data_IF_558610791509
#
_entry.id   IF_558610791509
#
_cell.length_a   1.000
_cell.length_b   1.000
_cell.length_c   1.000
_cell.angle_alpha   90.00
_cell.angle_beta   90.00
_cell.angle_gamma   90.00
#
_symmetry.space_group_name_H-M   'P 1'
#
loop_
_entity.id
_entity.type
_entity.pdbx_description
1 polymer ?
#
# COMPACT_ATOMS: atom_id res chain seq x y z
N UNK A 1 -20.42 -82.89 39.19
CA UNK A 1 -19.38 -83.71 39.23
C UNK A 1 -18.73 -82.95 40.49
N UNK A 2 -18.25 -83.61 41.15
CA UNK A 2 -17.50 -83.40 42.54
C UNK A 2 -15.99 -83.48 42.30
N UNK A 3 -15.40 -82.51 42.73
CA UNK A 3 -13.67 -82.57 42.67
C UNK A 3 -13.48 -82.57 43.58
N UNK A 4 -12.28 -83.20 44.28
CA UNK A 4 -11.58 -83.07 45.16
C UNK A 4 -10.50 -81.82 45.24
N UNK A 5 -10.38 -80.55 46.59
CA UNK A 5 -9.58 -79.48 46.37
C UNK A 5 -8.31 -80.19 46.40
N UNK A 6 -7.17 -79.86 45.36
CA UNK A 6 -5.68 -80.02 45.59
C UNK A 6 -4.99 -80.04 47.15
N UNK A 7 -5.46 -78.81 47.84
CA UNK A 7 -5.00 -78.03 48.44
C UNK A 7 -5.33 -78.41 50.04
N UNK A 8 -7.08 -78.83 50.03
CA UNK A 8 -7.35 -79.24 51.75
C UNK A 8 -8.41 -80.31 51.73
N UNK A 9 -7.99 -81.23 50.89
CA UNK A 9 -8.46 -82.59 49.97
C UNK A 9 -10.34 -82.70 50.36
N UNK A 10 -10.66 -81.37 50.22
CA UNK A 10 -12.48 -81.10 50.45
C UNK A 10 -13.25 -81.41 49.26
N UNK A 11 -14.09 -81.86 48.94
CA UNK A 11 -15.06 -81.99 48.17
C UNK A 11 -16.02 -81.42 47.67
N UNK A 12 -16.09 -80.34 46.40
CA UNK A 12 -16.75 -79.71 46.19
C UNK A 12 -17.15 -79.77 44.44
N UNK A 13 -18.20 -79.23 43.59
CA UNK A 13 -18.73 -79.34 42.24
C UNK A 13 -17.71 -78.49 41.87
N UNK A 14 -17.55 -79.17 41.02
CA UNK A 14 -16.28 -78.62 39.79
C UNK A 14 -17.11 -77.55 38.86
N UNK A 15 -18.02 -76.92 38.92
CA UNK A 15 -18.99 -75.24 38.50
C UNK A 15 -18.17 -74.30 39.36
N UNK A 16 -17.99 -74.74 40.70
CA UNK A 16 -17.35 -73.11 41.30
C UNK A 16 -16.13 -72.83 40.72
N UNK A 17 -15.76 -71.83 41.10
CA UNK A 17 -14.80 -70.78 40.69
C UNK A 17 -13.69 -70.78 41.38
N UNK A 18 -13.92 -71.69 43.14
CA UNK A 18 -13.02 -71.42 44.31
C UNK A 18 -13.64 -72.67 45.09
N UNK A 19 -12.55 -73.35 45.46
CA UNK A 19 -13.15 -74.09 47.14
C UNK A 19 -13.74 -73.58 48.35
N UNK A 20 -14.53 -73.98 48.98
CA UNK A 20 -15.66 -73.55 48.95
C UNK A 20 -14.98 -73.33 50.88
N UNK A 21 -14.16 -74.30 50.96
CA UNK A 21 -13.71 -74.35 52.28
C UNK A 21 -12.25 -73.58 52.28
N UNK A 22 -11.77 -73.59 51.51
CA UNK A 22 -10.27 -73.26 51.48
C UNK A 22 -9.62 -71.86 50.35
N UNK A 23 -10.79 -71.71 50.07
CA UNK A 23 -10.65 -70.48 48.57
C UNK A 23 -9.61 -70.52 47.36
N UNK A 24 -8.95 -72.03 47.75
CA UNK A 24 -8.27 -72.02 46.47
C UNK A 24 -9.09 -72.19 44.99
N UNK A 25 -8.65 -71.66 44.10
CA UNK A 25 -8.59 -71.71 42.98
C UNK A 25 -8.88 -73.00 42.30
N UNK A 26 -10.37 -73.19 41.67
CA UNK A 26 -10.66 -74.26 40.34
C UNK A 26 -10.06 -73.63 39.29
N UNK A 27 -9.12 -74.10 38.97
CA UNK A 27 -8.27 -73.72 37.55
C UNK A 27 -9.30 -74.20 36.09
N UNK A 28 -9.94 -75.56 36.09
CA UNK A 28 -10.42 -75.81 35.27
C UNK A 28 -11.81 -74.86 35.06
N UNK A 29 -12.38 -74.90 35.64
CA UNK A 29 -13.86 -73.51 35.75
C UNK A 29 -13.15 -72.37 35.44
N UNK A 30 -11.91 -71.88 36.75
CA UNK A 30 -11.24 -70.61 36.05
C UNK A 30 -10.83 -70.78 34.50
N UNK A 31 -10.46 -71.75 33.77
CA UNK A 31 -10.39 -72.41 32.28
C UNK A 31 -11.06 -71.98 31.27
N UNK A 32 -12.00 -72.53 31.69
CA UNK A 32 -13.64 -72.72 30.98
C UNK A 32 -13.92 -71.62 30.45
N UNK A 33 -14.10 -70.92 31.55
CA UNK A 33 -14.90 -69.71 31.44
C UNK A 33 -13.94 -68.32 30.78
N UNK A 34 -12.51 -68.56 31.07
CA UNK A 34 -11.74 -67.75 30.19
C UNK A 34 -11.95 -68.28 28.92
N UNK A 35 -11.78 -69.43 28.35
CA UNK A 35 -11.88 -70.12 26.69
C UNK A 35 -13.23 -69.65 26.30
N UNK A 36 -14.55 -69.26 26.96
CA UNK A 36 -15.86 -68.74 26.75
C UNK A 36 -15.47 -67.33 26.78
N UNK A 37 -15.17 -66.60 27.11
CA UNK A 37 -14.80 -64.98 27.45
C UNK A 37 -14.17 -64.85 25.49
N UNK A 38 -13.21 -65.63 25.57
CA UNK A 38 -11.91 -65.46 24.37
C UNK A 38 -12.69 -65.86 23.30
N UNK A 39 -13.74 -66.87 23.38
CA UNK A 39 -14.57 -67.31 22.19
C UNK A 39 -15.78 -66.04 21.78
N UNK A 40 -16.19 -65.57 22.70
CA UNK A 40 -17.26 -64.13 22.91
C UNK A 40 -16.32 -63.03 21.76
N UNK A 41 -15.60 -62.56 22.26
CA UNK A 41 -14.40 -61.58 21.82
C UNK A 41 -14.03 -62.14 20.48
N UNK A 42 -13.35 -63.22 20.01
CA UNK A 42 -13.35 -63.96 18.47
C UNK A 42 -14.54 -63.98 17.46
N UNK A 43 -15.77 -63.90 18.32
CA UNK A 43 -17.07 -63.45 17.17
C UNK A 43 -17.15 -62.86 17.08
N UNK A 44 -17.12 -61.48 17.83
CA UNK A 44 -17.59 -59.78 18.05
C UNK A 44 -16.53 -59.48 16.80
N UNK A 45 -15.57 -59.91 16.82
CA UNK A 45 -14.04 -59.23 15.96
C UNK A 45 -14.78 -59.53 14.33
N UNK A 46 -14.86 -61.32 14.01
CA UNK A 46 -15.27 -61.31 13.09
C UNK A 46 -16.38 -60.56 12.53
N UNK A 47 -17.49 -60.69 13.15
CA UNK A 47 -18.94 -60.21 12.95
C UNK A 47 -18.67 -58.22 12.49
N UNK A 48 -17.60 -57.64 13.33
CA UNK A 48 -17.51 -56.64 12.78
C UNK A 48 -16.20 -56.49 11.43
N UNK A 49 -15.87 -57.42 11.16
CA UNK A 49 -14.77 -57.62 10.04
C UNK A 49 -15.83 -57.76 8.88
N UNK A 50 -16.99 -58.42 8.86
CA UNK A 50 -17.72 -58.56 7.85
C UNK A 50 -19.06 -57.66 7.94
N UNK A 51 -19.64 -56.91 8.64
CA UNK A 51 -20.98 -55.80 8.80
C UNK A 51 -19.79 -54.23 8.60
N UNK A 52 -18.49 -54.35 8.56
CA UNK A 52 -18.03 -52.49 8.01
C UNK A 52 -17.57 -52.99 6.68
N UNK A 53 -17.77 -52.53 6.04
CA UNK A 53 -17.77 -52.71 4.30
C UNK A 53 -16.51 -51.63 4.02
N UNK A 54 -15.53 -52.13 4.18
CA UNK A 54 -13.98 -51.88 4.00
C UNK A 54 -13.68 -51.31 2.00
N UNK A 55 -15.17 -51.49 1.75
CA UNK A 55 -14.82 -50.88 0.31
C UNK A 55 -15.57 -49.74 0.46
N UNK A 56 -16.32 -48.96 0.92
CA UNK A 56 -16.84 -47.46 1.26
C UNK A 56 -15.79 -46.68 2.27
N UNK A 57 -15.30 -47.39 2.58
CA UNK A 57 -14.06 -46.64 3.64
C UNK A 57 -13.34 -46.22 3.27
N UNK A 58 -12.77 -46.92 2.55
CA UNK A 58 -11.26 -46.39 1.35
C UNK A 58 -12.08 -45.74 0.16
N UNK A 59 -12.89 -45.75 -0.71
CA UNK A 59 -13.52 -45.08 -1.65
C UNK A 59 -13.96 -43.75 -1.28
N UNK A 60 -14.44 -43.37 0.13
CA UNK A 60 -14.49 -42.23 0.87
C UNK A 60 -13.32 -41.57 1.48
N UNK A 61 -12.27 -41.58 2.01
CA UNK A 61 -11.17 -41.35 1.66
C UNK A 61 -10.77 -41.29 0.61
N UNK A 62 -10.21 -41.93 -0.36
CA UNK A 62 -9.77 -41.46 -1.70
C UNK A 62 -10.42 -39.90 -2.16
N UNK A 63 -11.92 -39.82 -1.87
CA UNK A 63 -12.80 -39.33 -2.59
C UNK A 63 -12.23 -38.09 -1.88
N UNK A 64 -12.46 -38.02 -0.34
CA UNK A 64 -12.13 -36.64 0.55
C UNK A 64 -10.30 -35.89 0.15
N UNK A 65 -9.72 -37.07 0.31
CA UNK A 65 -8.20 -36.71 -0.30
C UNK A 65 -7.99 -36.19 -1.48
N UNK A 66 -8.87 -36.77 -2.20
CA UNK A 66 -8.49 -35.81 -3.99
C UNK A 66 -9.07 -34.44 -3.54
N UNK A 67 -10.07 -34.61 -2.89
CA UNK A 67 -11.07 -33.11 -2.77
C UNK A 67 -10.41 -32.41 -2.07
N UNK A 68 -9.27 -32.61 -1.26
CA UNK A 68 -8.64 -31.72 -0.18
C UNK A 68 -7.15 -31.32 -1.47
N UNK A 69 -6.96 -32.41 -2.19
CA UNK A 69 -5.98 -32.19 -3.33
C UNK A 69 -6.26 -30.96 -3.84
N UNK A 70 -7.61 -31.06 -4.60
CA UNK A 70 -8.14 -29.82 -5.78
C UNK A 70 -8.05 -28.79 -4.63
N UNK A 71 -8.65 -28.43 -3.81
CA UNK A 71 -9.04 -27.74 -3.06
C UNK A 71 -7.90 -27.01 -2.81
N UNK A 72 -6.83 -27.53 -2.32
CA UNK A 72 -4.77 -27.14 -2.11
C UNK A 72 -4.67 -26.54 -3.20
N UNK A 73 -4.88 -26.92 -4.24
CA UNK A 73 -4.27 -26.58 -6.22
C UNK A 73 -4.85 -25.04 -6.35
N UNK A 74 -6.43 -25.33 -6.08
CA UNK A 74 -7.02 -23.92 -6.55
C UNK A 74 -6.43 -22.80 -5.34
N UNK A 75 -6.02 -23.43 -4.57
CA UNK A 75 -5.88 -22.10 -3.25
C UNK A 75 -3.60 -21.95 -3.87
N UNK A 76 -3.45 -22.42 -4.09
CA UNK A 76 -2.36 -22.22 -4.47
C UNK A 76 -1.98 -21.61 -6.24
N UNK A 77 -2.85 -22.12 -6.81
CA UNK A 77 -2.42 -21.09 -8.13
C UNK A 77 -3.30 -20.11 -8.37
N UNK A 78 -4.26 -19.80 -7.10
CA UNK A 78 -5.07 -18.28 -6.86
C UNK A 78 -4.13 -17.75 -6.05
N UNK A 79 -3.31 -17.95 -5.62
CA UNK A 79 -2.49 -17.12 -4.72
C UNK A 79 -0.75 -16.68 -5.70
N UNK A 80 -0.25 -17.65 -6.42
CA UNK A 80 0.71 -17.68 -7.29
C UNK A 80 0.19 -16.12 -8.61
N UNK A 81 -1.20 -16.72 -8.87
CA UNK A 81 -1.51 -15.82 -9.93
C UNK A 81 -1.66 -14.61 -9.59
N UNK A 82 -2.36 -14.83 -7.63
CA UNK A 82 -2.03 -12.96 -7.43
C UNK A 82 -0.91 -12.45 -7.58
N UNK A 83 0.56 -13.15 -6.99
CA UNK A 83 1.47 -12.64 -6.80
C UNK A 83 2.33 -12.09 -8.55
N UNK A 84 1.55 -13.12 -8.93
CA UNK A 84 2.46 -12.39 -10.78
C UNK A 84 1.40 -11.60 -11.05
N UNK A 85 0.22 -10.91 -10.82
CA UNK A 85 -0.60 -9.68 -11.25
C UNK A 85 0.27 -8.82 -10.70
N UNK A 86 0.45 -8.98 -9.38
CA UNK A 86 0.98 -7.54 -8.49
C UNK A 86 2.14 -7.18 -8.81
N UNK A 87 3.10 -8.04 -9.31
CA UNK A 87 4.79 -8.21 -9.70
C UNK A 87 4.53 -7.29 -11.02
N UNK A 88 3.27 -8.03 -12.53
CA UNK A 88 3.31 -7.12 -13.67
C UNK A 88 2.79 -6.23 -13.73
N UNK A 89 1.59 -5.40 -12.50
CA UNK A 89 1.12 -4.35 -12.11
C UNK A 89 2.44 -3.45 -12.12
N UNK A 90 2.48 -3.92 -10.89
CA UNK A 90 4.18 -2.70 -10.19
C UNK A 90 5.23 -3.15 -11.43
N UNK A 91 5.46 -3.60 -12.35
CA UNK A 91 6.44 -3.40 -13.16
C UNK A 91 6.33 -2.66 -14.61
N UNK A 92 4.84 -2.82 -15.05
CA UNK A 92 4.45 -1.68 -16.04
C UNK A 92 4.31 -0.04 -15.19
N UNK A 93 3.36 -0.08 -13.71
CA UNK A 93 3.54 1.16 -13.35
C UNK A 93 5.33 1.70 -13.39
N UNK A 94 5.92 1.13 -12.85
CA UNK A 94 7.36 1.46 -12.73
C UNK A 94 7.67 1.51 -14.12
N UNK A 95 7.92 1.36 -15.37
CA UNK A 95 8.02 1.49 -16.70
C UNK A 95 7.19 2.59 -17.14
N UNK A 96 6.18 3.48 -16.71
CA UNK A 96 5.04 3.96 -16.61
C UNK A 96 5.85 5.42 -16.00
N UNK A 97 6.44 5.06 -14.97
CA UNK A 97 7.15 6.34 -14.14
C UNK A 97 8.64 6.73 -15.06
N UNK A 98 8.99 5.36 -15.11
CA UNK A 98 10.68 5.79 -16.26
C UNK A 98 9.93 6.44 -17.27
N UNK A 99 9.24 6.33 -18.00
CA UNK A 99 8.76 7.15 -19.60
C UNK A 99 8.24 8.22 -19.30
N UNK A 100 7.12 8.76 -18.04
CA UNK A 100 7.25 9.96 -17.67
C UNK A 100 8.01 11.05 -17.37
N UNK A 101 8.90 10.63 -16.16
CA UNK A 101 10.01 11.31 -15.97
C UNK A 101 11.12 11.38 -17.06
N UNK A 102 11.31 10.80 -17.58
CA UNK A 102 12.24 11.02 -19.07
C UNK A 102 11.80 12.15 -20.36
N UNK A 103 10.24 12.29 -20.18
CA UNK A 103 9.48 13.04 -21.08
C UNK A 103 9.37 14.47 -20.70
N UNK A 104 9.56 14.55 -18.82
CA UNK A 104 9.62 15.63 -18.50
C UNK A 104 10.88 16.26 -18.70
N UNK A 105 11.97 15.39 -17.90
CA UNK A 105 13.37 16.11 -17.89
C UNK A 105 13.67 16.40 -19.63
N UNK A 106 12.97 15.71 -20.56
CA UNK A 106 13.29 15.99 -21.92
C UNK A 106 12.99 18.02 -21.88
N UNK A 107 11.42 18.06 -21.34
CA UNK A 107 10.74 18.99 -21.56
C UNK A 107 11.45 20.29 -20.17
N UNK A 108 11.99 19.87 -19.10
CA UNK A 108 12.69 20.51 -18.52
C UNK A 108 13.96 21.38 -19.06
N UNK A 109 14.52 20.19 -19.63
CA UNK A 109 16.12 20.77 -20.68
C UNK A 109 15.99 21.88 -21.55
N UNK A 110 14.73 21.30 -22.45
CA UNK A 110 14.26 22.38 -23.49
C UNK A 110 13.42 23.51 -22.99
N UNK A 111 13.29 23.96 -21.37
CA UNK A 111 12.49 24.99 -20.84
C UNK A 111 11.07 24.92 -21.72
N UNK A 112 10.66 23.90 -21.73
CA UNK A 112 9.00 23.77 -22.33
C UNK A 112 8.37 23.97 -20.93
N UNK A 113 8.05 24.46 -20.39
CA UNK A 113 7.10 24.22 -18.81
C UNK A 113 5.59 24.55 -19.05
N UNK A 114 5.32 24.86 -20.51
CA UNK A 114 4.07 24.71 -20.91
C UNK A 114 3.81 23.34 -21.17
N UNK A 115 4.77 23.01 -22.26
CA UNK A 115 4.37 21.41 -22.68
C UNK A 115 4.75 20.26 -21.11
N UNK A 116 5.57 20.94 -20.33
CA UNK A 116 5.24 20.00 -19.36
C UNK A 116 3.72 20.03 -18.43
N UNK A 117 3.45 20.91 -18.09
CA UNK A 117 2.44 21.57 -17.52
C UNK A 117 1.33 20.37 -17.99
N UNK A 118 0.85 20.48 -19.24
CA UNK A 118 -0.09 19.97 -20.19
C UNK A 118 0.28 18.22 -20.17
N UNK A 119 1.35 17.55 -20.23
CA UNK A 119 1.92 15.99 -20.05
C UNK A 119 1.24 15.87 -18.44
N UNK A 120 1.64 16.77 -17.28
CA UNK A 120 1.71 15.91 -16.05
C UNK A 120 0.17 15.88 -16.06
N UNK A 121 -0.64 17.11 -16.32
CA UNK A 121 -1.80 16.93 -16.26
C UNK A 121 -3.14 15.83 -17.08
N UNK A 122 -2.27 15.96 -18.28
CA UNK A 122 -3.01 14.74 -19.24
C UNK A 122 -2.91 13.01 -18.81
N UNK A 123 -1.49 12.83 -18.17
CA UNK A 123 -1.30 11.78 -17.29
C UNK A 123 -1.59 11.78 -15.72
N UNK A 124 -2.26 12.82 -15.36
CA UNK A 124 -2.39 12.64 -13.80
C UNK A 124 -1.30 12.44 -13.31
N UNK A 125 0.02 12.90 -13.17
CA UNK A 125 1.45 12.67 -12.81
C UNK A 125 1.82 14.12 -11.89
N UNK A 126 1.11 13.09 -10.56
CA UNK A 126 1.10 14.07 -9.06
C UNK A 126 1.99 13.02 -8.05
N UNK A 127 2.70 13.55 -7.09
CA UNK A 127 3.46 13.11 -5.93
C UNK A 127 4.75 13.31 -5.94
N UNK A 128 4.78 13.12 -4.67
CA UNK A 128 6.50 13.13 -4.64
C UNK A 128 7.62 13.68 -6.02
N UNK A 129 7.61 12.53 -6.66
CA UNK A 129 8.39 11.84 -7.79
C UNK A 129 8.52 13.03 -8.81
N UNK A 130 7.22 14.08 -8.92
CA UNK A 130 7.37 15.21 -9.66
C UNK A 130 7.48 16.17 -8.89
N UNK A 131 7.59 16.37 -7.85
CA UNK A 131 7.59 18.03 -7.58
C UNK A 131 8.75 18.87 -8.02
N UNK A 132 9.98 18.13 -8.21
CA UNK A 132 10.65 19.22 -9.05
C UNK A 132 10.47 19.84 -10.36
N UNK A 133 9.49 18.90 -11.15
CA UNK A 133 9.38 19.85 -12.04
C UNK A 133 7.54 20.38 -11.56
N UNK A 134 6.72 20.07 -10.91
CA UNK A 134 6.05 21.00 -10.50
C UNK A 134 6.45 22.12 -9.16
N UNK A 135 7.42 22.36 -9.33
CA UNK A 135 8.01 23.37 -8.35
C UNK A 135 8.62 24.13 -9.35
N UNK A 136 9.17 24.14 -10.59
CA UNK A 136 9.70 25.12 -11.85
C UNK A 136 8.55 25.85 -12.42
N UNK A 137 7.28 24.40 -12.89
CA UNK A 137 5.85 24.58 -13.34
C UNK A 137 5.62 26.25 -12.53
N UNK A 138 5.20 25.67 -11.18
CA UNK A 138 3.88 26.91 -10.64
C UNK A 138 5.05 28.12 -10.70
N UNK A 139 6.44 28.33 -10.37
CA UNK A 139 7.37 29.33 -10.54
C UNK A 139 6.89 30.24 -12.32
N UNK A 140 7.16 29.02 -12.83
CA UNK A 140 7.30 29.98 -14.39
C UNK A 140 5.53 30.60 -14.58
N UNK A 141 4.39 29.58 -14.22
CA UNK A 141 3.02 29.99 -14.40
C UNK A 141 2.90 31.30 -13.21
N UNK A 142 3.53 31.39 -12.13
CA UNK A 142 3.03 32.90 -11.72
C UNK A 142 3.95 34.44 -12.22
N UNK A 143 4.88 33.38 -12.80
CA UNK A 143 6.01 35.10 -13.37
C UNK A 143 4.96 35.35 -14.96
N UNK A 144 4.20 34.10 -15.12
CA UNK A 144 3.61 34.45 -16.34
C UNK A 144 2.27 35.32 -16.32
N UNK A 145 1.41 35.00 -15.36
CA UNK A 145 0.45 36.05 -14.83
C UNK A 145 0.93 37.00 -14.69
N UNK A 146 2.10 37.52 -14.62
CA UNK A 146 3.21 38.72 -13.72
C UNK A 146 3.08 39.50 -14.74
N UNK A 147 3.66 39.24 -15.78
CA UNK A 147 4.09 39.26 -17.62
C UNK A 147 2.86 39.68 -18.19
N UNK A 148 2.02 38.98 -17.89
CA UNK A 148 0.52 39.22 -18.71
C UNK A 148 0.09 40.39 -18.37
N UNK A 149 -0.34 40.70 -17.02
CA UNK A 149 -1.02 41.40 -16.77
C UNK A 149 0.08 43.14 -16.37
N UNK A 150 1.34 42.85 -16.68
CA UNK A 150 2.39 44.15 -16.86
C UNK A 150 2.14 44.46 -18.47
N UNK A 151 2.13 43.74 -19.63
CA UNK A 151 1.27 43.66 -21.11
C UNK A 151 0.50 44.55 -20.81
N UNK A 152 -0.88 43.89 -20.23
CA UNK A 152 -1.95 44.42 -20.35
C UNK A 152 -2.45 46.16 -19.94
N UNK A 153 -1.59 45.89 -18.69
CA UNK A 153 -1.31 47.02 -18.33
C UNK A 153 -1.05 48.22 -19.31
N UNK A 154 0.45 48.03 -19.25
CA UNK A 154 0.81 49.22 -20.58
C UNK A 154 0.14 49.28 -21.98
N UNK A 155 -0.97 48.27 -22.56
CA UNK A 155 -1.64 48.19 -23.13
C UNK A 155 -2.50 49.24 -22.98
N UNK A 156 -3.93 49.00 -21.82
CA UNK A 156 -4.80 49.63 -21.71
C UNK A 156 -5.26 50.39 -20.66
N UNK A 157 -3.87 50.20 -19.50
CA UNK A 157 -3.81 50.76 -18.03
C UNK A 157 -4.00 52.50 -18.19
N UNK A 158 -4.51 52.82 -16.91
CA UNK A 158 -4.72 53.86 -16.53
C UNK A 158 -5.12 54.05 -15.30
N UNK A 159 -5.26 55.16 -14.49
CA UNK A 159 -5.47 55.41 -13.20
C UNK A 159 -6.69 54.74 -12.49
N UNK A 160 -7.62 54.21 -12.93
CA UNK A 160 -8.85 53.40 -12.50
C UNK A 160 -8.23 52.13 -12.58
N UNK A 161 -7.67 51.54 -13.24
CA UNK A 161 -7.08 50.07 -13.20
C UNK A 161 -5.48 49.94 -12.77
N UNK A 162 -5.01 50.86 -11.80
CA UNK A 162 -3.82 50.47 -11.40
C UNK A 162 -3.84 49.74 -10.01
N UNK A 163 -5.13 50.34 -9.47
CA UNK A 163 -5.43 49.13 -8.03
C UNK A 163 -5.48 47.82 -8.14
N UNK A 164 -5.86 47.45 -9.26
CA UNK A 164 -6.15 46.43 -9.96
C UNK A 164 -5.17 45.57 -10.28
N UNK A 165 -3.99 46.41 -11.35
CA UNK A 165 -3.10 45.83 -11.81
C UNK A 165 -1.82 45.84 -10.25
N UNK A 166 -1.84 46.40 -9.71
CA UNK A 166 -1.25 46.39 -8.66
C UNK A 166 -1.50 45.17 -7.09
N UNK A 167 -2.73 45.15 -7.53
CA UNK A 167 -3.25 43.62 -6.73
C UNK A 167 -2.83 42.40 -7.45
N UNK A 168 -2.80 42.35 -8.94
CA UNK A 168 -2.48 41.14 -9.70
C UNK A 168 -0.88 40.71 -9.13
N UNK A 169 -0.04 41.94 -9.69
CA UNK A 169 1.09 41.48 -9.23
C UNK A 169 1.37 41.67 -7.98
N UNK A 170 0.95 41.88 -6.78
CA UNK A 170 1.07 41.29 -5.28
C UNK A 170 1.24 39.81 -5.63
N UNK A 171 -0.53 39.52 -5.87
CA UNK A 171 -0.40 38.15 -5.82
C UNK A 171 0.13 37.10 -6.23
N UNK A 172 0.34 37.63 -8.12
CA UNK A 172 1.16 36.41 -8.39
C UNK A 172 2.57 36.68 -8.31
N UNK A 173 3.16 37.91 -7.98
CA UNK A 173 4.23 38.60 -7.67
C UNK A 173 5.28 37.56 -6.46
N UNK A 174 4.07 37.57 -5.35
CA UNK A 174 4.54 36.81 -4.09
C UNK A 174 4.68 35.77 -4.36
N UNK A 175 3.41 35.16 -4.63
CA UNK A 175 3.32 33.49 -4.31
C UNK A 175 4.84 32.62 -5.64
N UNK A 176 5.41 33.72 -6.59
CA UNK A 176 6.28 33.43 -7.59
C UNK A 176 7.64 33.29 -6.31
N UNK A 177 8.03 34.40 -5.83
CA UNK A 177 9.45 34.43 -4.61
C UNK A 177 8.79 33.33 -3.59
N UNK A 178 7.94 33.82 -3.28
CA UNK A 178 7.27 32.63 -1.84
C UNK A 178 7.86 30.92 -2.02
N UNK A 179 6.89 30.17 -2.89
CA UNK A 179 7.24 29.16 -3.55
C UNK A 179 8.66 28.73 -3.90
N UNK A 180 9.41 29.87 -4.97
CA UNK A 180 10.58 29.83 -5.58
C UNK A 180 11.21 29.46 -4.39
N UNK A 181 11.45 30.80 -2.87
CA UNK A 181 12.61 30.23 -2.10
C UNK A 181 12.08 29.48 -1.16
N UNK A 182 10.71 28.74 -0.99
CA UNK A 182 10.76 27.33 -0.37
C UNK A 182 11.25 26.19 -0.81
N UNK A 183 10.98 26.81 -2.67
CA UNK A 183 11.93 25.49 -3.28
C UNK A 183 13.18 25.69 -3.05
N UNK A 184 13.83 26.40 -3.13
CA UNK A 184 15.51 26.78 -3.36
C UNK A 184 16.19 26.86 -1.81
N UNK A 185 15.20 26.77 -0.67
CA UNK A 185 15.49 26.84 0.70
C UNK A 185 15.27 26.03 1.94
N UNK A 186 14.34 24.51 0.87
CA UNK A 186 13.76 23.49 1.46
C UNK A 186 15.30 22.54 2.17
N UNK A 187 14.28 21.49 2.72
CA UNK A 187 15.62 20.70 2.64
C UNK A 187 15.93 19.16 1.89
N UNK A 188 14.25 19.48 1.03
CA UNK A 188 14.61 18.35 -0.24
C UNK A 188 15.01 18.92 -1.61
N UNK A 189 16.46 18.30 -1.63
CA UNK A 189 17.69 18.91 -2.82
C UNK A 189 16.98 18.12 -3.95
N UNK A 190 16.13 18.85 -4.71
CA UNK A 190 15.14 18.25 -5.70
C UNK A 190 16.42 18.42 -6.78
N UNK A 191 17.16 19.39 -6.85
CA UNK A 191 18.14 19.58 -8.60
C UNK A 191 17.56 20.51 -9.50
N UNK A 192 16.74 21.02 -8.60
CA UNK A 192 16.09 21.95 -9.68
C UNK A 192 16.30 23.75 -8.96
N UNK A 193 16.76 23.80 -8.27
CA UNK A 193 17.05 25.14 -7.59
C UNK A 193 17.83 26.04 -8.28
N UNK A 194 18.62 25.77 -8.73
CA UNK A 194 19.75 26.88 -9.79
C UNK A 194 18.43 26.98 -10.90
N UNK A 195 17.85 26.68 -11.40
CA UNK A 195 16.18 26.87 -12.38
C UNK A 195 15.69 27.70 -11.72
N UNK A 196 15.52 27.69 -10.60
CA UNK A 196 14.36 28.42 -9.85
C UNK A 196 14.88 29.65 -9.17
N UNK A 197 15.87 29.63 -8.62
CA UNK A 197 17.11 30.87 -9.02
C UNK A 197 17.04 31.74 -10.01
N UNK A 198 17.44 30.87 -11.54
CA UNK A 198 17.60 31.79 -12.55
C UNK A 198 15.85 32.16 -13.30
N UNK A 199 15.25 31.52 -12.93
CA UNK A 199 13.36 32.12 -13.21
C UNK A 199 13.05 34.05 -12.54
N UNK A 200 13.46 33.62 -11.13
CA UNK A 200 13.52 34.26 -9.96
C UNK A 200 14.19 35.70 -10.46
N UNK A 201 15.67 35.74 -10.42
CA UNK A 201 16.20 36.52 -11.51
C UNK A 201 15.56 37.16 -12.17
N UNK A 202 15.41 36.23 -13.59
CA UNK A 202 14.79 36.86 -14.41
C UNK A 202 13.88 37.59 -14.23
N UNK A 203 12.72 37.03 -13.63
CA UNK A 203 11.12 38.07 -12.71
C UNK A 203 12.12 39.12 -12.59
N UNK A 204 12.85 39.15 -11.79
CA UNK A 204 13.48 40.30 -11.11
C UNK A 204 13.71 41.48 -11.90
N UNK A 205 14.51 41.13 -13.08
CA UNK A 205 15.02 42.30 -14.01
C UNK A 205 13.74 42.68 -15.13
N UNK A 206 12.84 41.56 -15.37
CA UNK A 206 11.64 41.69 -16.03
C UNK A 206 11.01 43.14 -15.70
N UNK A 207 10.61 42.88 -13.95
CA UNK A 207 9.70 44.04 -13.13
C UNK A 207 10.72 45.05 -13.26
N UNK A 208 11.96 44.89 -13.55
CA UNK A 208 12.94 46.46 -12.95
C UNK A 208 12.57 47.12 -14.84
N UNK A 209 12.59 46.07 -15.95
CA UNK A 209 12.39 46.72 -17.12
C UNK A 209 11.04 47.21 -17.47
N UNK A 210 10.25 46.80 -16.67
CA UNK A 210 8.87 47.98 -16.83
C UNK A 210 8.32 48.47 -15.56
N UNK A 211 9.63 48.94 -14.66
CA UNK A 211 9.70 50.49 -14.11
C UNK A 211 9.34 49.84 -12.80
N UNK A 212 9.40 48.38 -12.03
CA UNK A 212 9.19 48.42 -10.22
C UNK A 212 10.52 48.18 -9.87
N UNK A 213 10.51 49.25 -8.90
CA UNK A 213 11.93 49.60 -8.43
C UNK A 213 12.48 48.29 -7.30
N UNK A 214 13.67 48.70 -7.00
CA UNK A 214 13.93 47.91 -6.04
C UNK A 214 13.17 47.52 -4.71
N UNK A 215 13.05 48.23 -4.21
CA UNK A 215 12.37 48.38 -2.92
C UNK A 215 10.94 47.72 -3.30
N UNK A 216 10.19 47.91 -4.25
CA UNK A 216 9.23 47.08 -4.76
C UNK A 216 9.60 45.79 -4.50
N UNK A 217 10.77 45.28 -5.64
CA UNK A 217 10.97 44.12 -5.68
C UNK A 217 11.12 43.60 -4.33
N UNK A 218 11.69 44.15 -3.48
CA UNK A 218 11.90 43.38 -2.28
C UNK A 218 10.71 42.99 -1.64
N UNK A 219 9.73 44.17 -1.25
CA UNK A 219 8.15 43.54 -0.85
C UNK A 219 7.89 42.96 -0.96
N UNK A 220 7.76 42.51 -2.57
CA UNK A 220 6.94 41.64 -2.92
C UNK A 220 8.12 40.09 -2.65
N UNK A 221 9.06 39.97 -2.23
CA UNK A 221 10.09 38.67 -1.38
C UNK A 221 9.43 38.39 -0.23
N UNK A 222 9.06 39.45 0.34
CA UNK A 222 8.93 39.63 2.05
C UNK A 222 7.44 38.56 1.58
N UNK A 223 6.99 38.95 0.97
CA UNK A 223 5.48 38.30 1.08
C UNK A 223 4.59 38.27 2.16
N UNK A 224 4.66 39.89 2.73
CA UNK A 224 3.94 39.97 4.08
C UNK A 224 2.76 40.73 3.77
N UNK A 225 1.49 40.45 3.86
CA UNK A 225 0.31 41.05 3.89
C UNK A 225 0.29 42.35 4.17
N UNK A 226 1.11 42.54 5.52
CA UNK A 226 1.50 43.96 5.84
C UNK A 226 2.16 45.09 4.95
N UNK A 227 2.76 44.66 3.93
CA UNK A 227 3.93 45.21 3.63
C UNK A 227 2.83 45.46 2.02
N UNK A 228 1.59 45.08 2.02
CA UNK A 228 1.50 45.32 0.62
C UNK A 228 0.73 46.64 0.23
N UNK A 229 0.02 47.52 1.44
CA UNK A 229 -0.35 48.77 1.23
C UNK A 229 0.62 49.49 0.73
N UNK A 230 2.20 49.17 1.67
CA UNK A 230 3.18 50.22 0.95
C UNK A 230 3.66 49.73 -0.50
N UNK A 231 3.58 48.46 -0.70
CA UNK A 231 3.58 48.44 -2.30
C UNK A 231 2.52 48.95 -2.94
N UNK A 232 1.42 49.12 -2.61
CA UNK A 232 0.51 49.54 -3.72
C UNK A 232 0.50 51.16 -3.39
N UNK A 233 0.80 51.78 -2.72
CA UNK A 233 1.30 53.16 -2.47
C UNK A 233 2.97 53.80 -3.55
N UNK A 234 3.80 52.84 -3.40
CA UNK A 234 4.75 53.03 -4.19
C UNK A 234 4.41 53.03 -5.59
N UNK A 235 3.67 51.85 -5.91
CA UNK A 235 3.53 51.74 -7.33
C UNK A 235 2.87 52.53 -7.61
N UNK A 236 1.62 53.58 -6.88
CA UNK A 236 0.87 54.96 -7.25
C UNK A 236 1.82 55.82 -8.08
N UNK A 237 3.03 56.14 -6.91
CA UNK A 237 4.16 57.00 -7.50
C UNK A 237 5.25 56.60 -8.57
N UNK A 238 4.96 55.66 -8.90
CA UNK A 238 5.83 55.54 -10.49
C UNK A 238 4.87 55.01 -11.90
N UNK A 239 3.92 54.53 -11.49
CA UNK A 239 3.07 54.25 -12.48
C UNK A 239 1.54 54.80 -12.93
#
# INVERSE_FOLDING_TARGET
MKIQCASCGGEYENTEKMCPYCGTENKEAAGREMKHILGSYDAEAREMETTVPKKHLKRWSRTLLAVVLIILIVLVVGTVAAVIKGQVDSAVEAGRGNKALTQLEAYYEAEDYDAMREYCRKNDLYGYEYDKYWEVMDADRNIGYCTEDIENYEKYGNREFLDNFTEQIWIYGTMAYEKGYEAVNDRNFLGNEDRIEALLSGFSDTLKEHGFTDEMIALLKTGNEEDKELFQNKARENF
#
